data_IF_631133938326
#
_entry.id   IF_631133938326
#
_cell.length_a   1.000
_cell.length_b   1.000
_cell.length_c   1.000
_cell.angle_alpha   90.00
_cell.angle_beta   90.00
_cell.angle_gamma   90.00
#
_symmetry.space_group_name_H-M   'P 1'
#
loop_
_entity.id
_entity.type
_entity.pdbx_description
1 polymer ?
#
# COMPACT_ATOMS: atom_id res chain seq x y z
N UNK A 1 -7.75 22.86 -1.77
CA UNK A 1 -7.54 21.76 -0.74
C UNK A 1 -6.63 20.67 -1.79
N UNK A 2 -5.32 20.42 -1.07
CA UNK A 2 -4.77 19.62 -2.35
C UNK A 2 -4.84 18.40 -2.83
N UNK A 3 -5.37 17.37 -3.39
CA UNK A 3 -5.80 16.20 -3.93
C UNK A 3 -4.67 15.12 -2.87
N UNK A 4 -4.61 14.77 -1.71
CA UNK A 4 -3.71 13.79 -1.07
C UNK A 4 -4.95 12.55 -0.95
N UNK A 5 -3.94 11.09 -0.97
CA UNK A 5 -3.83 9.98 -0.87
C UNK A 5 -3.15 9.51 0.50
N UNK A 6 -3.67 9.12 1.35
CA UNK A 6 -2.56 8.30 2.47
C UNK A 6 -2.29 7.07 1.89
N UNK A 7 -1.40 6.25 1.94
CA UNK A 7 -1.03 5.17 1.44
C UNK A 7 0.01 4.31 2.12
N UNK A 8 0.05 3.05 2.19
CA UNK A 8 0.85 2.25 2.97
C UNK A 8 1.92 2.38 1.26
N UNK A 9 2.90 2.00 2.02
CA UNK A 9 3.98 1.91 1.19
C UNK A 9 3.88 0.34 0.46
N UNK A 10 3.57 -0.76 1.23
CA UNK A 10 2.99 -1.64 0.08
C UNK A 10 1.98 -1.82 -0.14
N UNK A 11 0.65 -0.74 -0.06
CA UNK A 11 -0.17 -1.23 -1.31
C UNK A 11 -0.46 -0.34 -2.51
N UNK A 12 0.63 0.98 -2.19
CA UNK A 12 1.07 1.68 -3.28
C UNK A 12 2.10 0.56 -4.36
N UNK A 13 3.00 0.10 -3.78
CA UNK A 13 3.81 -1.14 -4.57
C UNK A 13 2.78 -2.10 -5.33
N UNK A 14 1.77 -2.48 -4.47
CA UNK A 14 0.26 -3.50 -5.15
C UNK A 14 -0.18 -3.25 -6.72
N UNK A 15 -0.66 -1.46 -6.00
CA UNK A 15 -1.22 -1.00 -7.33
C UNK A 15 -0.52 -0.57 -8.31
N UNK A 16 1.22 -0.37 -8.27
CA UNK A 16 1.79 0.03 -9.68
C UNK A 16 2.07 -1.72 -9.86
N UNK A 17 2.34 -2.63 -9.30
CA UNK A 17 2.72 -4.03 -9.77
C UNK A 17 1.58 -4.62 -10.27
N UNK A 18 0.48 -4.52 -10.03
CA UNK A 18 -1.14 -4.45 -10.75
C UNK A 18 -1.56 -4.44 -11.38
N UNK A 19 -0.74 -3.03 -12.00
CA UNK A 19 -1.20 -1.92 -13.04
C UNK A 19 -0.14 -2.67 -14.15
N UNK A 20 1.09 -3.10 -13.90
CA UNK A 20 2.08 -3.49 -14.85
C UNK A 20 1.96 -4.72 -15.14
N UNK A 21 0.87 -5.66 -14.56
CA UNK A 21 -0.15 -7.01 -14.76
C UNK A 21 -1.06 -6.65 -16.23
N UNK A 22 -2.01 -5.16 -16.16
CA UNK A 22 -2.45 -5.09 -16.49
C UNK A 22 -4.13 -5.74 -15.79
N UNK A 23 -4.24 -5.52 -14.57
CA UNK A 23 -4.71 -5.23 -13.78
C UNK A 23 -4.84 -4.04 -12.76
N UNK A 24 -6.03 -3.43 -13.75
CA UNK A 24 -6.40 -1.63 -12.90
C UNK A 24 -7.82 -0.88 -12.64
N UNK A 25 -8.30 -2.62 -12.34
CA UNK A 25 -9.94 -1.63 -11.79
C UNK A 25 -9.81 -2.92 -10.83
N UNK A 26 -9.75 -3.09 -9.96
CA UNK A 26 -10.13 -4.03 -8.87
C UNK A 26 -11.18 -3.77 -8.23
N UNK A 27 -12.67 -5.19 -8.53
CA UNK A 27 -13.56 -4.85 -6.98
C UNK A 27 -13.63 -4.48 -6.09
N UNK A 28 -15.08 -3.76 -5.91
CA UNK A 28 -15.13 -3.58 -4.41
C UNK A 28 -14.66 -4.44 -3.32
N UNK A 29 -14.30 -4.90 -2.44
CA UNK A 29 -13.77 -5.83 -1.37
C UNK A 29 -15.43 -6.46 -0.77
N UNK A 30 -15.78 -6.86 -0.32
CA UNK A 30 -17.00 -7.79 0.77
C UNK A 30 -16.25 -6.84 2.21
N UNK A 31 -15.03 -6.30 2.88
CA UNK A 31 -14.66 -6.12 4.02
C UNK A 31 -14.72 -4.50 3.84
N UNK A 32 -15.50 -3.96 2.72
CA UNK A 32 -15.38 -2.69 2.66
C UNK A 32 -13.61 -1.52 2.38
N UNK A 33 -12.69 -2.10 2.18
CA UNK A 33 -11.64 -1.84 2.21
C UNK A 33 -11.59 -0.67 0.62
N UNK A 34 -10.97 0.64 1.00
CA UNK A 34 -11.35 0.99 -0.42
C UNK A 34 -10.19 1.19 -1.53
N UNK A 35 -9.78 -0.32 -2.06
CA UNK A 35 -8.67 -0.54 -2.46
C UNK A 35 -8.72 -0.05 -4.17
N UNK A 36 -10.24 -0.22 -4.76
CA UNK A 36 -10.64 -0.06 -5.94
C UNK A 36 -11.11 1.67 -5.90
N UNK A 37 -11.44 2.62 -5.45
CA UNK A 37 -11.31 3.89 -4.95
C UNK A 37 -10.00 4.33 -5.21
N UNK A 38 -9.07 4.07 -4.00
CA UNK A 38 -7.78 4.77 -3.84
C UNK A 38 -6.63 4.31 -5.47
N UNK A 39 -6.71 3.45 -5.78
CA UNK A 39 -6.06 2.55 -7.32
C UNK A 39 -6.84 3.59 -8.47
N UNK A 40 -8.32 4.35 -8.90
CA UNK A 40 -8.47 4.69 -9.40
C UNK A 40 -7.99 6.07 -9.70
N UNK A 41 -8.11 6.73 -7.91
CA UNK A 41 -7.48 8.05 -8.01
C UNK A 41 -5.83 8.46 -8.54
N UNK A 42 -5.42 6.89 -7.90
CA UNK A 42 -3.79 6.89 -8.09
C UNK A 42 -3.22 6.85 -9.50
N UNK A 43 -4.47 6.16 -10.17
CA UNK A 43 -4.61 6.01 -11.95
C UNK A 43 -4.77 6.81 -12.66
N UNK A 44 -6.24 7.74 -12.48
CA UNK A 44 -6.19 8.84 -13.35
C UNK A 44 -5.46 9.88 -12.86
N UNK A 45 -5.34 10.27 -11.96
CA UNK A 45 -4.03 11.44 -11.60
C UNK A 45 -2.87 10.96 -11.05
N UNK A 46 -1.45 10.99 -12.22
CA UNK A 46 -0.52 10.08 -11.85
C UNK A 46 0.65 11.61 -10.89
N UNK A 47 -0.33 12.82 -10.86
CA UNK A 47 0.56 14.01 -10.29
C UNK A 47 -0.09 13.98 -8.43
N UNK A 48 -1.15 13.33 -8.11
CA UNK A 48 -1.40 13.09 -7.03
C UNK A 48 -0.68 13.10 -5.96
N UNK A 49 -0.53 13.65 -4.46
CA UNK A 49 0.45 13.50 -3.81
C UNK A 49 0.12 12.81 -3.04
N UNK A 50 1.07 11.45 -2.60
CA UNK A 50 0.93 10.32 -1.96
C UNK A 50 1.58 10.77 -0.47
N UNK A 51 1.04 11.05 0.58
CA UNK A 51 1.67 10.77 2.02
C UNK A 51 1.92 9.16 2.61
N UNK A 52 2.89 9.11 2.69
CA UNK A 52 3.44 7.51 3.25
C UNK A 52 2.77 7.34 4.61
N UNK A 53 1.95 5.92 4.91
CA UNK A 53 0.98 6.22 6.31
C UNK A 53 1.28 4.46 6.27
N UNK A 54 2.26 4.76 8.06
CA UNK A 54 2.44 3.10 7.87
C UNK A 54 1.43 2.54 8.78
N UNK A 55 0.31 3.18 9.69
CA UNK A 55 -0.77 3.23 10.43
C UNK A 55 -2.14 2.86 9.35
N UNK A 56 -3.52 2.81 9.54
CA UNK A 56 -4.53 2.44 8.86
C UNK A 56 -4.54 3.84 8.11
N UNK A 57 -4.22 3.55 6.40
CA UNK A 57 -4.45 4.44 4.93
C UNK A 57 -5.44 4.76 4.64
N UNK A 58 -5.63 5.38 3.78
CA UNK A 58 -7.10 5.67 2.78
C UNK A 58 -8.12 4.57 2.39
N UNK A 59 -6.94 3.36 1.92
CA UNK A 59 -7.54 2.13 1.77
C UNK A 59 -8.00 1.25 3.03
N UNK A 60 -7.52 1.25 4.02
CA UNK A 60 -8.21 0.62 5.34
C UNK A 60 -8.62 1.06 6.13
N UNK A 61 -9.38 2.62 6.28
CA UNK A 61 -9.57 3.09 6.96
C UNK A 61 -11.29 2.98 7.17
N UNK A 62 -12.28 2.55 5.44
CA UNK A 62 -13.45 2.20 5.79
C UNK A 62 -13.87 0.97 5.85
N UNK A 63 -12.69 -0.24 6.12
CA UNK A 63 -12.88 -1.76 6.22
C UNK A 63 -13.34 -2.05 7.52
N UNK A 64 -14.39 -2.46 7.31
CA UNK A 64 -15.12 -3.32 8.68
C UNK A 64 -14.23 -3.76 9.76
N UNK A 65 -12.92 -4.45 9.25
CA UNK A 65 -11.64 -4.86 10.32
C UNK A 65 -10.92 -3.83 10.87
N UNK A 66 -11.50 -2.70 10.41
CA UNK A 66 -10.48 -1.23 11.35
C UNK A 66 -11.16 -1.08 12.15
N UNK A 67 -10.54 -0.81 13.50
CA UNK A 67 -11.07 -0.40 14.83
C UNK A 67 -9.96 0.55 14.93
N UNK A 68 -10.31 2.07 15.39
CA UNK A 68 -10.22 3.14 15.50
C UNK A 68 -8.29 3.05 15.29
N UNK A 69 -8.23 2.83 14.02
CA UNK A 69 -6.82 3.05 13.32
C UNK A 69 -6.03 1.44 13.51
N UNK A 70 -6.61 0.57 14.08
CA UNK A 70 -5.96 -0.48 14.38
C UNK A 70 -6.78 -1.54 13.72
N UNK A 71 -6.04 -2.71 12.46
CA UNK A 71 -6.37 -3.70 11.75
C UNK A 71 -6.80 -4.99 13.02
N UNK A 72 -7.61 -5.34 13.06
CA UNK A 72 -8.23 -6.82 13.96
C UNK A 72 -8.49 -7.88 12.89
N UNK A 73 -7.85 -8.03 11.81
CA UNK A 73 -7.61 -8.93 11.06
C UNK A 73 -6.65 -9.81 11.40
N UNK A 74 -6.44 -11.22 10.59
CA UNK A 74 -5.62 -11.91 11.14
C UNK A 74 -4.63 -12.52 9.75
N UNK A 75 -3.83 -12.44 9.65
CA UNK A 75 -3.17 -13.66 8.65
C UNK A 75 -3.07 -15.41 9.01
N UNK A 76 -3.12 -15.95 7.37
CA UNK A 76 -2.69 -17.47 7.42
C UNK A 76 -1.66 -17.33 7.83
N UNK A 77 -0.96 -18.16 8.57
CA UNK A 77 0.40 -18.21 8.94
C UNK A 77 0.74 -19.99 8.76
N UNK A 78 -0.49 -20.55 8.80
CA UNK A 78 0.34 -22.18 8.25
C UNK A 78 1.40 -22.27 7.42
N UNK A 79 1.58 -21.28 6.46
CA UNK A 79 2.89 -21.63 5.49
C UNK A 79 3.86 -20.20 5.54
N UNK A 80 3.67 -19.71 7.16
CA UNK A 80 4.84 -18.64 7.12
C UNK A 80 4.71 -19.13 9.21
N UNK A 81 5.25 -19.79 9.91
CA UNK A 81 5.05 -20.50 10.99
C UNK A 81 5.47 -19.04 11.89
N UNK A 82 6.71 -18.62 11.29
CA UNK A 82 7.35 -17.02 11.97
C UNK A 82 6.82 -16.35 11.83
N UNK A 83 5.68 -15.63 11.13
CA UNK A 83 4.76 -14.32 11.12
C UNK A 83 4.25 -14.27 12.48
N UNK A 84 4.23 -12.88 12.60
CA UNK A 84 2.71 -12.77 13.93
C UNK A 84 1.06 -13.15 13.08
N UNK A 85 0.09 -13.48 13.88
CA UNK A 85 -0.73 -13.79 13.07
C UNK A 85 -1.61 -12.51 12.66
N UNK A 86 -1.53 -11.19 13.49
CA UNK A 86 -1.92 -9.78 13.33
C UNK A 86 -1.51 -9.60 11.85
N UNK A 87 -2.81 -9.19 11.18
CA UNK A 87 -2.34 -8.77 9.82
C UNK A 87 -2.03 -7.02 9.90
N UNK A 88 -1.99 -6.32 10.79
CA UNK A 88 -1.97 -4.94 10.96
C UNK A 88 0.53 -5.69 11.34
N UNK A 89 0.48 -6.11 12.19
CA UNK A 89 2.03 -6.52 12.28
C UNK A 89 2.65 -6.91 11.50
N UNK A 90 2.06 -7.70 10.57
CA UNK A 90 2.37 -8.09 9.44
C UNK A 90 2.87 -7.01 8.28
N UNK A 91 1.73 -6.89 8.24
CA UNK A 91 1.62 -5.50 7.17
C UNK A 91 2.63 -4.60 7.75
N UNK A 92 2.97 -3.93 8.77
CA UNK A 92 3.61 -3.15 9.25
C UNK A 92 5.36 -3.63 8.66
N UNK A 93 5.51 -5.20 8.94
CA UNK A 93 7.09 -5.57 8.73
C UNK A 93 7.27 -5.21 7.48
N UNK A 94 6.26 -5.56 6.70
CA UNK A 94 6.47 -5.28 5.48
C UNK A 94 6.54 -3.78 4.38
N UNK A 95 5.96 -2.85 5.07
CA UNK A 95 5.41 -1.65 4.78
C UNK A 95 7.22 -0.62 5.31
N UNK A 96 7.56 -1.43 6.37
CA UNK A 96 9.04 -0.80 6.97
C UNK A 96 10.44 -1.42 5.82
N UNK A 97 10.16 -2.88 5.20
CA UNK A 97 11.07 -3.58 4.22
C UNK A 97 10.84 -2.46 3.27
N UNK A 98 9.87 -1.90 2.70
CA UNK A 98 9.70 -1.22 1.38
C UNK A 98 10.05 0.48 1.87
N UNK A 99 10.01 0.50 2.98
CA UNK A 99 10.53 2.38 3.57
C UNK A 99 12.35 1.78 3.58
N UNK A 100 12.78 1.38 3.83
CA UNK A 100 13.92 0.87 3.74
C UNK A 100 14.27 0.70 2.39
N UNK A 101 13.74 0.01 1.51
CA UNK A 101 14.56 -0.13 0.19
C UNK A 101 14.89 1.29 -0.62
N UNK A 102 13.20 1.76 -0.45
CA UNK A 102 12.69 3.08 -1.12
C UNK A 102 13.36 4.10 -0.83
N UNK A 103 14.01 4.57 0.69
CA UNK A 103 14.64 5.66 1.09
C UNK A 103 13.25 6.40 1.29
N UNK A 104 12.33 5.50 1.94
CA UNK A 104 11.20 6.55 2.32
C UNK A 104 10.92 6.54 3.92
N UNK A 105 10.17 7.43 4.57
CA UNK A 105 9.46 7.65 6.21
C UNK A 105 8.45 8.02 5.60
N UNK A 106 7.58 7.42 6.99
CA UNK A 106 6.29 8.04 7.87
C UNK A 106 5.97 9.05 7.39
N UNK A 107 5.46 10.17 7.32
CA UNK A 107 4.64 11.54 6.37
C UNK A 107 5.02 11.84 5.45
N UNK A 108 6.27 11.21 4.81
CA UNK A 108 6.94 11.22 3.36
C UNK A 108 5.96 11.91 2.20
N UNK A 109 6.26 12.78 1.86
CA UNK A 109 5.34 13.37 0.79
C UNK A 109 6.07 13.02 -0.72
N UNK A 110 5.40 12.28 -1.93
CA UNK A 110 5.77 12.84 -3.30
C UNK A 110 4.61 12.32 -4.28
N UNK A 111 4.74 12.78 -5.36
CA UNK A 111 3.88 12.43 -6.54
C UNK A 111 4.12 11.07 -7.01
N UNK A 112 3.00 10.37 -7.55
CA UNK A 112 3.05 8.75 -8.43
C UNK A 112 4.33 9.20 -9.38
N UNK A 113 4.32 10.11 -9.92
CA UNK A 113 5.59 10.19 -10.80
C UNK A 113 7.14 10.37 -10.35
N UNK A 114 6.89 10.50 -9.05
CA UNK A 114 8.51 10.15 -8.33
C UNK A 114 9.01 8.61 -8.27
N UNK A 115 8.37 7.88 -8.61
CA UNK A 115 8.45 6.27 -8.83
C UNK A 115 9.00 5.62 -9.76
N UNK A 116 9.02 6.54 -10.82
CA UNK A 116 9.77 6.55 -12.07
C UNK A 116 11.61 6.04 -11.48
N UNK A 117 12.01 7.16 -10.36
CA UNK A 117 12.99 7.19 -9.72
C UNK A 117 13.39 5.56 -9.01
N UNK A 118 12.44 5.58 -8.61
CA UNK A 118 12.39 3.88 -7.80
C UNK A 118 11.84 2.76 -8.36
N UNK A 119 11.59 2.72 -9.72
CA UNK A 119 11.72 1.78 -10.84
C UNK A 119 13.23 1.21 -10.59
N UNK A 120 14.20 2.11 -10.79
CA UNK A 120 15.78 1.64 -10.49
C UNK A 120 16.02 0.42 -9.22
N UNK A 121 15.02 0.88 -8.40
CA UNK A 121 15.16 -0.19 -7.34
C UNK A 121 14.58 -1.44 -7.22
N UNK A 122 13.16 -1.27 -7.80
CA UNK A 122 12.04 -2.54 -8.22
C UNK A 122 12.42 -2.89 -9.09
N UNK A 123 12.74 -2.77 -10.19
CA UNK A 123 13.43 -3.94 -11.40
C UNK A 123 14.52 -4.67 -10.88
N UNK A 124 15.59 -4.27 -10.12
CA UNK A 124 16.42 -4.98 -9.47
C UNK A 124 15.62 -6.04 -8.70
N UNK A 125 14.53 -6.11 -8.00
CA UNK A 125 14.18 -6.62 -7.52
C UNK A 125 13.06 -8.40 -8.25
N UNK A 126 12.24 -7.77 -9.39
CA UNK A 126 11.75 -8.86 -10.09
C UNK A 126 12.79 -9.28 -11.33
N UNK A 127 14.26 -9.33 -10.93
CA UNK A 127 15.50 -9.96 -11.82
C UNK A 127 15.72 -10.72 -10.66
N UNK A 128 15.86 -10.91 -9.75
CA UNK A 128 16.43 -11.90 -8.84
C UNK A 128 15.48 -12.48 -7.49
#
# INVERSE_FOLDING_TARGET
>A
MEDLVRIKPHHFIDIITAYGDGRDDPEPHPLGHAVHLVTARVLENRDILLKMELGADDICQPCTKNTDGICQDNIDTSFRPEAPSSKREWNLIIDRRWCERLGIVQDDRMTADRVKKMKAGVQKFLEN
#
